data_IF_360109075655
#
_entry.id   IF_360109075655
#
_cell.length_a   1.000
_cell.length_b   1.000
_cell.length_c   1.000
_cell.angle_alpha   90.00
_cell.angle_beta   90.00
_cell.angle_gamma   90.00
#
_symmetry.space_group_name_H-M   'P 1'
#
loop_
_entity.id
_entity.type
_entity.pdbx_description
1 polymer ?
#
# COMPACT_ATOMS: atom_id res chain seq x y z
N UNK A 1 18.88 27.53 4.39
CA UNK A 1 18.26 26.92 5.26
C UNK A 1 17.73 25.92 5.03
N UNK A 2 17.15 25.13 6.28
CA UNK A 2 16.84 24.25 6.45
C UNK A 2 16.24 23.00 5.43
N UNK A 3 15.41 23.61 4.57
CA UNK A 3 14.62 22.88 3.51
C UNK A 3 15.83 22.26 1.98
N UNK A 4 16.76 23.39 1.91
CA UNK A 4 17.17 23.59 1.34
C UNK A 4 18.45 22.62 1.87
N UNK A 5 19.08 22.37 2.30
CA UNK A 5 19.91 21.44 2.86
C UNK A 5 19.98 19.81 3.61
N UNK A 6 17.82 20.04 3.43
CA UNK A 6 17.57 18.21 3.48
C UNK A 6 17.10 18.19 1.94
N UNK A 7 16.63 19.13 1.11
CA UNK A 7 16.66 18.53 -0.34
C UNK A 7 18.48 18.36 -0.76
N UNK A 8 19.45 19.26 -0.85
CA UNK A 8 20.73 18.61 -0.69
C UNK A 8 21.06 17.22 -0.30
N UNK A 9 20.62 16.84 1.02
CA UNK A 9 20.68 15.83 1.38
C UNK A 9 20.06 14.57 0.89
N UNK A 10 18.84 14.67 0.64
CA UNK A 10 17.97 14.17 -0.69
C UNK A 10 18.76 13.34 -1.58
N UNK A 11 18.91 15.07 -2.43
CA UNK A 11 20.18 14.71 -3.43
C UNK A 11 21.41 13.98 -3.38
N UNK A 12 22.29 13.80 -2.71
CA UNK A 12 22.94 13.33 -2.36
C UNK A 12 23.13 12.17 -2.37
N UNK A 13 22.36 11.51 -1.35
CA UNK A 13 21.51 10.19 -0.95
C UNK A 13 20.90 9.47 -2.31
N UNK A 14 20.57 10.27 -3.36
CA UNK A 14 20.40 9.95 -4.88
C UNK A 14 21.28 9.74 -5.42
N UNK A 15 21.69 10.52 -5.49
CA UNK A 15 23.41 10.15 -6.22
C UNK A 15 24.24 9.10 -6.23
N UNK A 16 24.25 9.36 -4.78
CA UNK A 16 25.56 8.12 -4.21
C UNK A 16 25.11 6.98 -4.84
N UNK A 17 23.55 6.28 -5.31
CA UNK A 17 23.18 5.44 -5.04
C UNK A 17 21.74 5.48 -6.24
N UNK A 18 21.64 5.58 -7.36
CA UNK A 18 20.59 5.47 -8.11
C UNK A 18 19.69 3.74 -8.14
N UNK A 19 21.05 2.90 -7.68
CA UNK A 19 20.30 1.59 -7.46
C UNK A 19 19.53 1.37 -6.17
N UNK A 20 19.94 2.15 -5.17
CA UNK A 20 19.42 2.44 -3.71
C UNK A 20 17.65 2.15 -3.92
N UNK A 21 17.62 1.14 -4.34
CA UNK A 21 15.72 1.13 -4.44
C UNK A 21 14.58 1.83 -3.85
N UNK A 22 13.43 1.45 -3.75
CA UNK A 22 12.47 1.48 -2.52
C UNK A 22 12.88 1.15 -1.74
N UNK A 23 12.48 1.78 -0.44
CA UNK A 23 12.79 1.53 1.20
C UNK A 23 11.78 0.30 0.94
N UNK A 24 12.21 -0.94 1.92
CA UNK A 24 11.53 -2.00 2.09
C UNK A 24 10.10 -1.75 2.93
N UNK A 25 9.39 -2.66 2.74
CA UNK A 25 7.99 -3.00 2.44
C UNK A 25 7.47 -4.17 3.35
N UNK A 26 7.23 -4.16 4.51
CA UNK A 26 6.53 -5.01 5.61
C UNK A 26 4.75 -4.92 4.85
N UNK A 27 4.27 -6.11 4.61
CA UNK A 27 2.69 -6.42 4.00
C UNK A 27 2.69 -6.73 5.22
N UNK A 28 1.44 -6.06 5.45
CA UNK A 28 0.34 -7.06 6.80
C UNK A 28 -1.39 -6.61 6.12
N UNK A 29 -1.54 -8.04 6.83
CA UNK A 29 -2.83 -8.35 6.58
C UNK A 29 -3.69 -8.61 7.78
N UNK A 30 -4.40 -8.09 7.88
CA UNK A 30 -5.63 -8.21 9.33
C UNK A 30 -6.13 -9.46 9.10
N UNK A 31 -5.94 -10.41 10.22
CA UNK A 31 -6.66 -11.60 10.36
C UNK A 31 -7.52 -11.70 9.45
N UNK A 32 -7.93 -13.23 9.00
CA UNK A 32 -9.52 -13.51 7.92
C UNK A 32 -10.37 -13.44 9.39
N UNK A 33 -10.47 -13.88 10.22
CA UNK A 33 -11.53 -13.40 11.21
C UNK A 33 -12.19 -12.43 11.38
N UNK A 34 -11.25 -11.22 11.03
CA UNK A 34 -11.67 -9.92 11.02
C UNK A 34 -12.26 -9.05 9.71
N UNK A 35 -12.31 -9.63 8.84
CA UNK A 35 -12.61 -9.87 7.27
C UNK A 35 -14.39 -9.89 7.65
N UNK A 36 -14.68 -10.42 8.29
CA UNK A 36 -16.36 -10.17 8.44
C UNK A 36 -17.17 -8.94 9.68
N UNK A 37 -16.39 -8.90 10.19
CA UNK A 37 -16.00 -7.23 10.77
C UNK A 37 -15.35 -6.49 9.93
N UNK A 38 -15.70 -5.98 9.06
CA UNK A 38 -14.62 -4.83 8.35
C UNK A 38 -13.69 -3.91 9.00
N UNK A 39 -12.62 -4.47 9.58
CA UNK A 39 -11.24 -4.13 10.28
C UNK A 39 -11.54 -2.35 9.96
N UNK A 40 -11.44 -1.53 10.22
CA UNK A 40 -11.42 0.20 10.11
C UNK A 40 -10.19 0.56 9.76
N UNK A 41 -9.66 1.80 9.19
CA UNK A 41 -8.05 1.72 8.58
C UNK A 41 -7.88 2.03 9.71
N UNK A 42 -8.46 2.88 10.79
CA UNK A 42 -7.96 3.48 12.00
C UNK A 42 -7.67 2.54 12.95
N UNK A 43 -8.30 1.17 13.21
CA UNK A 43 -7.70 -0.26 13.91
C UNK A 43 -6.85 -0.76 13.31
N UNK A 44 -6.53 -1.10 12.00
CA UNK A 44 -5.29 -1.30 11.80
C UNK A 44 -3.91 -0.48 12.03
N UNK A 45 -4.09 0.71 11.69
CA UNK A 45 -3.05 1.59 11.62
C UNK A 45 -2.65 1.46 13.45
N UNK A 46 -3.56 1.37 14.19
CA UNK A 46 -3.35 1.44 15.62
C UNK A 46 -2.41 0.57 15.98
N UNK A 47 -3.04 -0.86 15.42
CA UNK A 47 -2.55 -1.95 15.99
C UNK A 47 -0.83 -2.43 15.16
N UNK A 48 -0.85 -1.90 13.65
CA UNK A 48 0.27 -2.46 12.74
C UNK A 48 1.28 -1.13 12.70
N UNK A 49 0.74 0.28 12.83
CA UNK A 49 1.61 1.16 12.37
C UNK A 49 1.30 2.40 13.13
N UNK A 50 1.44 2.31 14.55
CA UNK A 50 0.79 3.78 15.32
C UNK A 50 2.22 4.57 15.14
N UNK A 51 1.88 6.03 15.15
CA UNK A 51 2.27 7.30 15.14
C UNK A 51 3.27 7.79 13.67
N UNK A 52 2.94 6.69 12.27
CA UNK A 52 3.68 6.87 11.58
C UNK A 52 3.09 7.81 10.45
N UNK A 53 3.58 8.22 9.94
CA UNK A 53 2.90 9.13 8.79
C UNK A 53 2.80 8.12 7.79
N UNK A 54 0.71 8.06 7.71
CA UNK A 54 -0.06 7.20 6.62
C UNK A 54 -0.58 8.02 5.86
N UNK A 55 -1.16 7.46 4.61
CA UNK A 55 -2.00 7.43 3.72
C UNK A 55 -3.20 6.71 3.29
N UNK A 56 -4.60 7.20 3.66
CA UNK A 56 -5.31 6.02 3.69
C UNK A 56 -5.88 6.30 1.60
N UNK A 57 -5.94 4.75 0.91
CA UNK A 57 -6.75 5.21 -0.16
C UNK A 57 -7.87 4.67 0.30
N UNK A 58 -9.21 5.43 0.04
CA UNK A 58 -10.32 5.06 0.04
C UNK A 58 -11.26 5.14 -0.97
N UNK A 59 -12.29 4.26 -1.50
CA UNK A 59 -13.34 4.31 -2.22
C UNK A 59 -14.04 5.14 -3.09
N UNK A 60 -14.47 6.03 -1.75
CA UNK A 60 -15.09 7.02 -2.00
C UNK A 60 -15.10 7.83 -0.92
N UNK A 61 -15.41 9.73 -1.05
CA UNK A 61 -15.03 10.96 -0.44
C UNK A 61 -16.11 10.42 0.88
N UNK A 62 -17.60 10.05 0.84
CA UNK A 62 -17.84 9.37 1.96
C UNK A 62 -17.52 8.60 3.12
N UNK A 63 -16.51 7.64 2.63
CA UNK A 63 -15.70 6.69 2.56
C UNK A 63 -14.69 6.97 3.85
N UNK A 64 -13.82 8.06 3.00
CA UNK A 64 -12.34 8.82 3.48
C UNK A 64 -12.71 9.55 4.74
N UNK A 65 -14.37 9.96 4.94
CA UNK A 65 -14.89 11.12 5.56
C UNK A 65 -14.71 10.27 7.37
N UNK A 66 -15.62 8.89 6.62
CA UNK A 66 -15.91 8.08 7.86
C UNK A 66 -14.39 7.54 8.46
N UNK A 67 -13.88 7.16 7.65
CA UNK A 67 -12.43 6.66 8.23
C UNK A 67 -11.79 8.18 9.06
N UNK A 68 -11.71 9.50 8.37
CA UNK A 68 -11.14 10.48 9.04
C UNK A 68 -11.74 10.70 10.76
N UNK A 69 -13.44 10.51 10.93
CA UNK A 69 -13.73 10.93 11.91
C UNK A 69 -13.31 9.59 13.03
N UNK A 70 -13.51 7.95 12.44
CA UNK A 70 -12.52 7.13 13.20
C UNK A 70 -11.33 7.23 13.67
N UNK A 71 -10.51 7.82 12.97
CA UNK A 71 -9.24 8.52 13.53
C UNK A 71 -9.30 9.29 14.65
N UNK A 72 -9.65 10.64 14.10
CA UNK A 72 -10.23 12.13 15.65
C UNK A 72 -10.56 10.68 16.47
N UNK A 73 -11.80 9.93 16.35
CA UNK A 73 -12.12 9.05 17.53
C UNK A 73 -11.30 8.66 18.77
N UNK A 74 -9.94 8.63 17.93
CA UNK A 74 -9.09 7.97 18.55
C UNK A 74 -7.61 8.70 18.99
N UNK A 75 -8.31 10.36 18.69
CA UNK A 75 -7.10 11.47 19.11
C UNK A 75 -6.10 11.35 18.02
N UNK A 76 -6.18 11.01 16.97
CA UNK A 76 -5.45 11.09 15.69
C UNK A 76 -6.11 12.04 14.56
N UNK A 77 -5.56 13.05 14.27
CA UNK A 77 -5.77 13.88 13.22
C UNK A 77 -5.59 13.56 11.72
N UNK A 78 -6.58 13.18 11.24
CA UNK A 78 -7.14 12.84 9.62
C UNK A 78 -7.71 13.84 8.44
N UNK A 79 -6.81 14.36 7.98
CA UNK A 79 -7.89 14.83 6.90
C UNK A 79 -7.71 14.13 5.43
N UNK A 80 -8.97 14.68 5.09
CA UNK A 80 -9.26 13.79 3.75
C UNK A 80 -8.83 15.24 2.68
N UNK A 81 -8.86 14.32 1.50
CA UNK A 81 -8.11 15.14 0.04
C UNK A 81 -8.82 13.97 -0.91
N UNK A 82 -9.62 15.07 -1.53
CA UNK A 82 -10.25 14.67 -2.58
C UNK A 82 -10.33 15.50 -3.69
N UNK A 83 -10.83 15.29 -5.12
CA UNK A 83 -10.22 16.02 -6.24
C UNK A 83 -11.44 17.46 -6.24
N UNK A 84 -12.52 17.23 -5.02
CA UNK A 84 -13.68 18.46 -4.54
C UNK A 84 -12.70 19.52 -3.61
N UNK A 85 -11.85 19.12 -2.97
CA UNK A 85 -11.33 19.81 -1.98
C UNK A 85 -10.22 20.89 -2.73
N UNK A 86 -10.52 21.65 -2.69
CA UNK A 86 -10.27 23.14 -3.03
C UNK A 86 -8.30 23.36 -2.72
N UNK A 87 -7.72 23.83 -3.95
CA UNK A 87 -6.08 24.10 -4.26
C UNK A 87 -5.70 23.81 -3.50
N UNK A 88 -6.02 25.45 -2.56
CA UNK A 88 -5.07 25.98 -1.34
C UNK A 88 -5.30 24.86 -0.33
N UNK A 89 -6.84 24.32 0.29
CA UNK A 89 -6.52 23.97 1.33
C UNK A 89 -5.83 22.35 1.47
N UNK A 90 -5.71 21.52 -0.06
CA UNK A 90 -4.94 20.82 -0.49
C UNK A 90 -3.52 20.87 -0.07
N UNK A 91 -3.14 22.23 -0.31
CA UNK A 91 -1.63 22.67 -0.53
C UNK A 91 -1.83 22.59 0.73
N UNK A 92 -2.26 23.34 1.54
CA UNK A 92 -1.75 23.34 3.64
C UNK A 92 -2.14 22.03 3.97
N UNK A 93 -2.97 20.89 3.70
CA UNK A 93 -3.15 19.73 4.21
C UNK A 93 -1.75 19.05 3.56
N UNK A 94 -1.40 19.04 2.14
CA UNK A 94 -0.19 18.35 2.31
C UNK A 94 1.12 18.66 2.65
N UNK A 95 1.18 20.21 2.80
CA UNK A 95 2.41 20.73 3.24
C UNK A 95 2.51 20.63 5.00
N UNK A 96 1.28 20.31 5.74
CA UNK A 96 1.54 20.14 6.87
C UNK A 96 1.63 18.69 7.00
N UNK A 97 1.50 17.31 6.27
CA UNK A 97 1.57 15.78 6.08
C UNK A 97 3.17 16.09 5.69
N UNK A 98 3.20 16.81 4.90
CA UNK A 98 4.82 16.92 4.76
C UNK A 98 5.70 17.21 5.95
N UNK A 99 5.92 17.94 6.51
CA UNK A 99 5.79 18.87 7.76
C UNK A 99 6.42 17.96 9.15
N UNK A 100 5.60 16.61 9.06
CA UNK A 100 5.26 15.40 9.87
C UNK A 100 3.99 16.33 11.24
N UNK A 101 3.59 17.74 10.86
CA UNK A 101 2.58 18.19 12.00
C UNK A 101 1.28 17.81 11.64
N UNK A 102 0.88 16.55 10.27
CA UNK A 102 -0.55 16.00 10.14
C UNK A 102 -0.03 14.50 9.68
N UNK A 103 -0.56 13.87 10.71
CA UNK A 103 0.23 12.18 10.41
C UNK A 103 -0.80 11.60 9.81
N UNK A 104 -1.79 11.63 9.14
CA UNK A 104 -2.65 10.54 8.38
C UNK A 104 -3.47 11.46 7.97
N UNK A 105 -3.67 10.80 5.91
CA UNK A 105 -4.38 11.97 5.13
C UNK A 105 -4.81 10.39 4.58
N UNK A 106 -6.07 10.83 4.28
CA UNK A 106 -7.22 10.16 4.04
C UNK A 106 -7.50 10.49 2.59
N UNK A 107 -7.15 9.87 1.31
CA UNK A 107 -7.41 10.68 -0.10
C UNK A 107 -8.31 9.58 -1.00
N UNK A 108 -8.77 9.76 -2.00
CA UNK A 108 -10.01 9.52 -2.94
C UNK A 108 -9.07 10.22 -4.41
N UNK A 109 -8.48 9.15 -4.68
CA UNK A 109 -8.27 9.18 -6.17
C UNK A 109 -7.09 10.54 -6.48
N UNK A 110 -6.79 11.33 -5.94
CA UNK A 110 -5.81 12.39 -5.73
C UNK A 110 -4.08 12.05 -5.62
N UNK A 111 -4.48 11.46 -4.58
CA UNK A 111 -2.53 11.20 -4.30
C UNK A 111 -1.96 10.03 -5.08
N UNK A 112 -2.76 9.57 -6.01
CA UNK A 112 -1.94 8.37 -6.95
C UNK A 112 -1.10 9.42 -8.02
N UNK A 113 -1.11 10.46 -8.48
CA UNK A 113 -0.23 11.19 -9.25
C UNK A 113 -0.10 12.14 -9.04
N UNK A 114 1.40 12.81 -9.04
CA UNK A 114 1.94 13.98 -8.71
C UNK A 114 2.40 14.37 -7.31
N UNK A 115 1.88 13.52 -6.55
CA UNK A 115 2.07 14.42 -4.70
C UNK A 115 3.05 13.58 -4.57
N UNK A 116 4.52 14.53 -3.86
CA UNK A 116 5.57 13.94 -3.36
C UNK A 116 5.61 14.10 -1.66
N UNK A 117 5.66 13.20 -0.81
CA UNK A 117 5.89 12.86 0.20
C UNK A 117 6.36 11.77 0.76
N UNK A 118 7.81 12.22 0.74
CA UNK A 118 8.72 11.24 1.01
C UNK A 118 8.60 10.58 3.02
N UNK A 119 7.69 11.03 3.15
CA UNK A 119 7.58 11.20 4.85
C UNK A 119 6.64 9.75 5.04
N UNK A 120 5.50 9.81 3.95
CA UNK A 120 4.93 8.88 4.43
C UNK A 120 5.62 7.06 4.10
N UNK A 121 4.84 6.83 5.23
CA UNK A 121 5.80 5.39 5.68
C UNK A 121 5.13 4.57 5.72
N UNK A 122 3.22 4.97 5.66
CA UNK A 122 2.21 3.64 5.92
C UNK A 122 1.10 3.90 4.65
N UNK A 123 0.93 2.94 4.15
CA UNK A 123 0.09 2.73 3.08
C UNK A 123 -1.17 2.06 3.52
N UNK A 124 -2.07 2.38 3.32
CA UNK A 124 -3.59 1.83 4.14
C UNK A 124 -4.44 1.56 2.80
N UNK A 125 -4.47 0.32 2.47
CA UNK A 125 -5.64 0.14 1.06
C UNK A 125 -6.54 -0.13 1.88
N UNK A 126 -7.69 0.38 1.62
CA UNK A 126 -9.43 0.52 1.66
C UNK A 126 -9.96 0.42 0.88
N UNK A 127 -9.28 0.48 -0.53
CA UNK A 127 -10.33 0.65 -2.05
C UNK A 127 -9.49 -0.53 -2.78
N UNK A 128 -10.58 -1.63 -3.50
CA UNK A 128 -10.25 -2.19 -4.52
C UNK A 128 -10.19 -1.84 -5.45
N UNK A 129 -8.97 -2.57 -6.54
CA UNK A 129 -7.96 -2.27 -7.99
C UNK A 129 -7.93 -2.96 -8.32
N UNK A 130 -8.70 -2.93 -9.78
CA UNK A 130 -8.12 -4.66 -10.71
C UNK A 130 -7.10 -3.70 -11.47
N UNK A 131 -6.53 -2.79 -11.28
CA UNK A 131 -5.24 -1.96 -11.72
C UNK A 131 -3.99 -1.95 -11.49
N UNK A 132 -3.31 -3.30 -11.35
CA UNK A 132 -1.98 -3.18 -11.43
C UNK A 132 -1.22 -2.37 -10.94
N UNK A 133 -1.11 -1.44 -11.93
CA UNK A 133 -0.30 -0.03 -12.26
C UNK A 133 -0.80 0.62 -10.84
N UNK A 134 -2.47 0.82 -10.91
CA UNK A 134 -2.39 1.69 -9.80
C UNK A 134 -2.27 1.35 -8.56
N UNK A 135 -2.30 -0.30 -8.38
CA UNK A 135 -2.03 -0.65 -6.86
C UNK A 135 -0.51 -0.35 -6.91
N UNK A 136 0.12 -0.13 -7.67
CA UNK A 136 1.82 0.28 -7.66
C UNK A 136 2.01 1.01 -7.50
N UNK A 137 0.93 2.10 -7.62
CA UNK A 137 1.69 3.67 -7.89
C UNK A 137 1.20 4.02 -6.41
N UNK A 138 -0.37 3.25 -5.93
CA UNK A 138 -0.46 3.97 -4.23
C UNK A 138 0.41 3.18 -3.41
N UNK A 139 1.44 2.18 -3.50
CA UNK A 139 2.13 1.66 -3.11
C UNK A 139 3.44 2.06 -3.01
N UNK A 140 3.45 2.32 -4.09
CA UNK A 140 4.99 3.74 -4.16
C UNK A 140 5.34 4.93 -3.63
N UNK A 141 4.39 5.43 -3.17
CA UNK A 141 3.93 6.62 -2.67
C UNK A 141 4.81 6.69 -0.95
N UNK A 142 5.01 5.51 -0.23
CA UNK A 142 5.10 4.93 0.74
C UNK A 142 6.40 4.27 0.65
N UNK A 143 6.98 3.99 -0.51
CA UNK A 143 8.30 3.36 -0.87
C UNK A 143 9.41 4.17 -0.75
N UNK A 144 9.73 5.88 -1.09
CA UNK A 144 10.17 6.55 -1.44
C UNK A 144 11.04 7.16 -0.33
N UNK A 145 12.30 7.07 -0.34
CA UNK A 145 13.52 7.14 0.65
C UNK A 145 12.95 8.59 1.39
N UNK A 146 13.53 8.28 2.48
CA UNK A 146 13.51 9.74 3.40
C UNK A 146 14.41 9.51 4.52
N UNK A 147 15.15 11.10 4.78
CA UNK A 147 15.71 11.01 6.34
C UNK A 147 15.38 10.15 7.28
N UNK A 148 16.07 8.90 7.43
CA UNK A 148 15.70 8.36 8.56
C UNK A 148 14.61 7.05 8.67
N UNK A 149 14.17 7.08 7.48
CA UNK A 149 12.90 6.23 7.21
C UNK A 149 13.61 5.00 6.51
N UNK A 150 13.59 3.78 6.83
CA UNK A 150 14.37 2.19 6.68
C UNK A 150 13.64 1.60 6.46
N UNK A 151 12.69 1.63 6.69
CA UNK A 151 10.80 0.88 6.00
C UNK A 151 9.80 1.51 6.12
N UNK A 152 8.91 0.66 5.19
CA UNK A 152 7.22 1.05 5.05
C UNK A 152 6.57 0.24 4.95
N UNK A 153 4.77 -0.01 5.93
CA UNK A 153 4.51 -0.60 5.77
C UNK A 153 3.11 -0.69 4.50
N UNK A 154 2.22 -2.00 3.82
CA UNK A 154 1.39 -1.86 3.57
C UNK A 154 0.32 -2.62 4.56
N UNK A 155 -0.84 -1.64 4.82
CA UNK A 155 -2.34 -2.77 5.56
C UNK A 155 -2.73 -2.48 4.46
N UNK A 156 -3.44 -3.95 4.10
CA UNK A 156 -4.01 -4.06 3.34
C UNK A 156 -5.51 -5.11 3.69
N UNK A 157 -6.57 -3.93 3.60
CA UNK A 157 -7.79 -4.31 4.16
C UNK A 157 -8.62 -4.99 2.79
N UNK A 158 -8.34 -4.99 1.66
CA UNK A 158 -9.02 -5.13 0.62
C UNK A 158 -8.59 -6.55 0.05
N UNK A 159 -7.45 -7.13 0.30
CA UNK A 159 -6.99 -8.14 -0.31
C UNK A 159 -6.32 -7.98 -1.78
N UNK A 160 -5.34 -6.45 -2.17
CA UNK A 160 -4.77 -5.59 -3.07
C UNK A 160 -3.95 -6.81 -3.46
N UNK A 161 -3.09 -7.48 -2.48
CA UNK A 161 -1.86 -8.51 -2.71
C UNK A 161 -2.35 -9.91 -3.29
N UNK A 162 -3.42 -10.48 -2.72
CA UNK A 162 -3.99 -12.01 -3.81
C UNK A 162 -4.30 -11.69 -5.04
N UNK A 163 -4.92 -10.29 -5.30
CA UNK A 163 -5.11 -9.87 -6.70
C UNK A 163 -3.47 -9.63 -7.63
N UNK A 164 -2.39 -8.83 -7.12
CA UNK A 164 -2.02 -8.27 -7.36
C UNK A 164 -0.57 -8.38 -7.38
N UNK A 165 -0.18 -9.29 -6.50
CA UNK A 165 1.00 -10.00 -5.94
C UNK A 165 1.98 -8.99 -5.17
N UNK A 166 2.99 -9.41 -4.60
CA UNK A 166 3.89 -8.67 -3.63
C UNK A 166 4.24 -7.27 -3.91
N UNK A 167 4.54 -6.22 -3.74
CA UNK A 167 5.03 -5.34 -4.00
C UNK A 167 6.25 -4.96 -5.48
N UNK A 168 7.12 -5.92 -4.28
CA UNK A 168 8.65 -6.15 -4.87
C UNK A 168 8.47 -7.42 -6.09
N UNK A 169 7.35 -8.21 -6.13
CA UNK A 169 7.28 -9.37 -7.01
C UNK A 169 7.73 -8.63 -8.42
N UNK A 170 8.58 -9.36 -9.40
CA UNK A 170 9.05 -9.32 -10.78
C UNK A 170 8.08 -9.44 -11.14
N UNK A 171 7.87 -8.53 -12.55
CA UNK A 171 6.79 -8.92 -13.43
C UNK A 171 7.50 -8.35 -15.00
N UNK A 172 6.85 -9.00 -16.00
CA UNK A 172 6.79 -8.88 -17.03
C UNK A 172 5.87 -7.74 -17.84
N UNK A 173 6.56 -7.07 -18.12
CA UNK A 173 5.90 -5.76 -18.58
C UNK A 173 5.95 -5.70 -20.45
N UNK A 174 5.01 -6.04 -21.20
CA UNK A 174 4.59 -5.66 -22.35
C UNK A 174 4.46 -4.08 -22.75
N UNK A 175 5.43 -4.02 -24.36
CA UNK A 175 4.69 -2.51 -24.85
C UNK A 175 3.72 -2.74 -25.42
N UNK A 176 3.46 -3.76 -25.77
CA UNK A 176 2.54 -4.27 -27.10
C UNK A 176 0.92 -3.96 -26.67
N UNK A 177 0.50 -3.99 -24.77
CA UNK A 177 -0.84 -4.15 -25.28
C UNK A 177 -1.12 -4.86 -24.10
N UNK A 178 -0.01 -6.30 -24.06
CA UNK A 178 -0.87 -7.44 -23.85
C UNK A 178 -0.25 -7.28 -22.23
N UNK A 179 -1.54 -7.60 -21.19
CA UNK A 179 -1.32 -7.83 -19.24
C UNK A 179 -0.16 -7.91 -19.05
N UNK A 180 0.23 -6.85 -18.17
CA UNK A 180 1.10 -7.65 -17.25
C UNK A 180 1.13 -9.26 -16.41
N UNK A 181 1.83 -9.49 -16.88
CA UNK A 181 1.76 -11.16 -16.42
C UNK A 181 3.21 -11.21 -15.24
N UNK A 182 2.17 -11.65 -14.43
CA UNK A 182 3.33 -12.36 -12.90
C UNK A 182 4.08 -13.32 -13.34
N UNK A 183 5.42 -12.85 -13.17
CA UNK A 183 6.23 -14.23 -12.60
C UNK A 183 5.94 -14.98 -11.69
N UNK A 184 5.45 -15.72 -12.00
CA UNK A 184 4.65 -16.98 -10.99
C UNK A 184 5.93 -17.32 -9.88
N UNK A 185 6.87 -16.68 -8.81
CA UNK A 185 8.02 -17.23 -7.69
C UNK A 185 7.02 -17.90 -6.82
N UNK A 186 7.55 -19.07 -6.72
CA UNK A 186 7.41 -20.30 -5.92
C UNK A 186 7.14 -20.32 -4.66
N UNK A 187 7.54 -19.15 -4.48
CA UNK A 187 7.66 -18.76 -3.35
C UNK A 187 6.27 -18.08 -2.80
N UNK A 188 5.59 -17.45 -3.40
CA UNK A 188 4.22 -17.06 -3.15
C UNK A 188 2.85 -17.90 -3.29
N UNK A 189 2.88 -18.83 -3.38
CA UNK A 189 1.91 -20.03 -3.33
C UNK A 189 1.74 -20.39 -1.82
N UNK A 190 0.15 -20.19 -1.73
CA UNK A 190 -0.57 -20.78 -0.54
C UNK A 190 -1.78 -21.25 -0.68
N UNK A 191 -1.48 -22.62 0.34
CA UNK A 191 -2.75 -23.72 0.22
C UNK A 191 -4.35 -22.67 -0.01
N UNK A 192 -4.83 -23.35 -0.57
CA UNK A 192 -6.47 -22.13 -0.34
C UNK A 192 -7.18 -23.07 0.92
N UNK A 193 -6.65 -24.00 1.56
CA UNK A 193 -7.60 -24.56 2.05
C UNK A 193 -7.22 -24.04 3.69
N UNK A 194 -5.44 -24.20 4.32
CA UNK A 194 -5.19 -23.54 5.20
C UNK A 194 -4.62 -22.16 5.14
N UNK A 195 -4.14 -21.73 4.21
CA UNK A 195 -3.68 -20.49 3.73
C UNK A 195 -1.24 -20.88 3.87
N UNK A 196 -1.32 -21.88 4.10
CA UNK A 196 0.22 -22.12 4.55
C UNK A 196 0.78 -21.93 3.52
N UNK A 197 1.99 -21.63 3.05
CA UNK A 197 2.93 -21.42 2.14
C UNK A 197 3.07 -23.09 1.72
N UNK A 198 3.07 -23.04 0.50
CA UNK A 198 2.87 -24.18 -0.70
C UNK A 198 4.38 -24.43 -0.75
N UNK A 199 4.99 -25.99 -1.15
CA UNK A 199 6.24 -26.00 -1.22
C UNK A 199 6.23 -26.20 -3.15
N UNK A 200 7.43 -26.48 -3.78
CA UNK A 200 7.46 -26.19 -5.28
C UNK A 200 6.52 -26.88 -5.75
N UNK A 201 6.77 -28.21 -5.51
CA UNK A 201 5.85 -29.27 -5.59
C UNK A 201 5.17 -30.10 -4.77
N UNK A 202 3.61 -30.70 -5.08
CA UNK A 202 3.20 -31.77 -3.99
C UNK A 202 2.12 -31.09 -3.20
N UNK A 203 1.69 -31.79 -2.08
CA UNK A 203 0.39 -31.71 -1.00
C UNK A 203 0.96 -31.10 -0.45
N UNK A 204 -0.20 -29.65 0.26
CA UNK A 204 -0.05 -28.79 1.23
C UNK A 204 0.60 -29.77 2.71
N UNK A 205 1.66 -28.75 3.38
CA UNK A 205 2.43 -29.82 4.44
C UNK A 205 1.89 -29.83 5.47
N UNK A 206 0.94 -28.71 5.82
CA UNK A 206 0.35 -28.55 6.35
C UNK A 206 -0.73 -29.42 6.61
N UNK A 207 -1.72 -28.94 6.24
CA UNK A 207 -3.17 -29.58 5.84
C UNK A 207 -3.84 -31.01 4.79
N UNK A 208 -2.62 -31.13 3.71
CA UNK A 208 -2.41 -32.58 3.19
C UNK A 208 -3.08 -32.10 1.90
N UNK A 209 -3.93 -31.23 1.72
CA UNK A 209 -4.54 -30.89 0.50
C UNK A 209 -4.22 -30.92 -0.73
N UNK A 210 -4.60 -32.00 -1.61
CA UNK A 210 -4.25 -32.68 -2.97
C UNK A 210 -3.99 -31.49 -4.39
N UNK A 211 -2.91 -31.24 -4.87
CA UNK A 211 -2.58 -30.29 -6.27
C UNK A 211 -3.63 -30.17 -6.52
N UNK A 212 -4.84 -30.50 -6.68
CA UNK A 212 -6.28 -30.36 -7.36
C UNK A 212 -6.79 -29.10 -6.69
N UNK A 213 -6.86 -29.07 -5.77
CA UNK A 213 -7.37 -28.46 -4.59
C UNK A 213 -6.45 -26.93 -4.59
N UNK A 214 -5.16 -26.77 -5.41
CA UNK A 214 -4.16 -26.04 -5.18
C UNK A 214 -4.64 -25.12 -6.34
N UNK A 215 -5.38 -25.25 -6.83
CA UNK A 215 -5.47 -24.07 -8.53
C UNK A 215 -4.99 -22.99 -8.19
N UNK A 216 -4.04 -22.35 -8.73
CA UNK A 216 -3.49 -21.19 -8.96
C UNK A 216 -4.76 -20.44 -9.81
N UNK A 217 -4.96 -19.13 -9.58
CA UNK A 217 -6.40 -18.72 -10.60
C UNK A 217 -5.85 -18.76 -11.41
N UNK A 218 -5.93 -19.18 -12.39
CA UNK A 218 -6.10 -18.58 -13.85
C UNK A 218 -6.75 -17.26 -14.33
N UNK A 219 -6.14 -16.35 -14.92
CA UNK A 219 -7.17 -14.90 -15.08
C UNK A 219 -7.61 -15.48 -16.60
N UNK A 220 -8.83 -16.07 -15.79
CA UNK A 220 -9.96 -15.92 -17.00
C UNK A 220 -10.38 -14.93 -17.64
N UNK A 221 -9.75 -14.84 -19.06
CA UNK A 221 -9.99 -13.95 -20.05
C UNK A 221 -11.32 -13.17 -20.03
N UNK A 222 -11.37 -11.95 -19.88
CA UNK A 222 -12.26 -11.11 -20.33
C UNK A 222 -12.19 -10.88 -21.31
N UNK A 223 -13.07 -11.84 -22.33
CA UNK A 223 -13.47 -11.32 -23.57
C UNK A 223 -13.88 -9.94 -24.07
#
# INVERSE_FOLDING_TARGET
>A
DALEQQVAQLVDVWRADPTQGLVPIEVVRPAERVRKLAQSPADAYAEHAPGTSALVFAPHVQAATDYAAEFEARGIECRVVSDRTPARERAEVLARFASGDLRVVANVMVLTEGFDAPIASTCILARKTSSASLYLQMVGRVRRPAVGKTSCTLIDLVGARDMHGHPDEDREYHLDGVACTRVANSADRYCRVCKAPLPAAGPCQECSAKPAELVTPQAEGVA
#
